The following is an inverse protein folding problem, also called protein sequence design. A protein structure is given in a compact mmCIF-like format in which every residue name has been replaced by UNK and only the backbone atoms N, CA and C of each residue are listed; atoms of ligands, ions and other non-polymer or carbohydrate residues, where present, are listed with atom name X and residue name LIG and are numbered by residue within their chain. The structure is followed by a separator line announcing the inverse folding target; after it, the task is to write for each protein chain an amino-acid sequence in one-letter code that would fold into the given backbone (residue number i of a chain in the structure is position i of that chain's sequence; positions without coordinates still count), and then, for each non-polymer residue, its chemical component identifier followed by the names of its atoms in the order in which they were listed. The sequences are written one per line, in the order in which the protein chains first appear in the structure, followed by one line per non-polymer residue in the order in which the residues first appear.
data_IF_248460769635
#
_entry.id   IF_248460769635
#
_cell.length_a   1.000
_cell.length_b   1.000
_cell.length_c   1.000
_cell.angle_alpha   90.00
_cell.angle_beta   90.00
_cell.angle_gamma   90.00
#
_symmetry.space_group_name_H-M   'P 1'
#
loop_
_entity.id
_entity.type
_entity.pdbx_description
1 polymer ?
#
# COMPACT_ATOMS: atom_id res chain seq x y z
N UNK A 1 -0.11 4.37 -14.37
CA UNK A 1 0.85 4.52 -14.32
C UNK A 1 1.20 5.42 -13.47
N UNK A 2 1.04 6.14 -11.93
CA UNK A 2 1.25 6.84 -11.26
C UNK A 2 2.14 6.51 -10.02
N UNK A 3 2.52 8.24 -9.18
CA UNK A 3 3.03 7.66 -7.97
C UNK A 3 1.74 8.12 -7.04
N UNK A 4 1.89 7.78 -5.55
CA UNK A 4 0.74 8.01 -5.34
C UNK A 4 0.65 9.71 -4.36
N UNK A 5 2.07 10.12 -4.14
CA UNK A 5 2.31 11.62 -4.53
C UNK A 5 1.74 12.36 -5.05
N UNK A 6 1.33 12.02 -6.52
CA UNK A 6 0.56 12.70 -7.87
C UNK A 6 -0.88 13.17 -6.78
N UNK A 7 -1.17 12.28 -6.40
CA UNK A 7 -2.95 12.11 -5.48
C UNK A 7 -2.90 13.12 -4.31
N UNK A 8 -1.80 13.89 -4.11
CA UNK A 8 -1.41 14.53 -2.41
C UNK A 8 -0.94 13.82 -0.98
N UNK A 9 -1.06 12.41 -1.42
CA UNK A 9 -0.34 11.45 -0.32
C UNK A 9 0.92 11.98 0.23
N UNK A 10 0.91 12.31 1.46
CA UNK A 10 1.82 12.69 2.12
C UNK A 10 3.29 11.93 2.04
N UNK A 11 4.23 12.23 1.50
CA UNK A 11 5.48 11.35 1.36
C UNK A 11 6.55 10.70 2.37
N UNK A 12 5.68 10.66 3.65
CA UNK A 12 5.76 9.97 5.16
C UNK A 12 5.38 8.92 4.90
N UNK A 13 4.19 8.17 4.12
CA UNK A 13 3.36 7.26 3.87
C UNK A 13 4.53 6.09 3.07
N UNK A 14 4.18 4.87 3.80
CA UNK A 14 4.75 3.96 3.00
C UNK A 14 3.52 2.88 2.91
N UNK A 15 3.67 2.33 1.73
CA UNK A 15 2.37 1.67 0.89
C UNK A 15 2.83 -0.14 1.75
N UNK A 16 1.75 -0.54 2.14
CA UNK A 16 1.88 -2.59 2.19
C UNK A 16 0.31 -2.69 1.43
N UNK A 17 0.65 -4.00 0.89
CA UNK A 17 0.01 -4.58 0.13
C UNK A 17 -0.35 -6.42 0.67
N UNK A 18 -1.22 -6.83 1.27
CA UNK A 18 -1.41 -7.97 1.55
C UNK A 18 -2.00 -8.68 0.71
N UNK A 19 -1.47 -9.69 -0.07
CA UNK A 19 -2.19 -10.65 -0.79
C UNK A 19 -2.97 -11.77 -0.19
N UNK A 20 -4.35 -11.99 -0.55
CA UNK A 20 -5.51 -12.54 -0.68
C UNK A 20 -5.40 -13.79 -1.67
N UNK A 21 -4.64 -13.89 -2.70
CA UNK A 21 -4.67 -14.31 -3.55
C UNK A 21 -2.59 -14.73 -3.98
N UNK A 22 -2.48 -15.28 -4.64
CA UNK A 22 -1.13 -15.41 -5.22
C UNK A 22 -0.89 -14.62 -6.56
N UNK A 23 0.05 -13.86 -6.57
CA UNK A 23 0.17 -12.64 -7.66
C UNK A 23 1.46 -13.29 -8.15
N UNK A 24 1.29 -13.14 -9.44
CA UNK A 24 2.59 -12.96 -10.49
C UNK A 24 2.62 -12.55 -11.88
N UNK A 25 3.67 -12.01 -12.57
CA UNK A 25 3.20 -11.68 -13.88
C UNK A 25 2.08 -10.62 -14.13
N UNK A 26 1.21 -10.91 -15.32
CA UNK A 26 0.34 -9.65 -15.66
C UNK A 26 -1.15 -9.88 -14.69
N UNK A 27 -0.78 -10.36 -13.45
CA UNK A 27 -1.81 -10.08 -12.55
C UNK A 27 -1.25 -9.85 -10.98
N UNK A 28 0.28 -9.14 -11.35
CA UNK A 28 0.43 -8.20 -10.60
C UNK A 28 0.35 -6.40 -10.69
N UNK A 29 0.75 -5.95 -9.28
CA UNK A 29 1.34 -4.39 -9.62
C UNK A 29 2.86 -4.67 -9.79
N UNK A 30 2.83 -3.69 -10.85
CA UNK A 30 4.29 -3.51 -11.01
C UNK A 30 4.52 -2.03 -10.44
N UNK A 31 5.80 -2.11 -10.02
CA UNK A 31 6.49 -0.67 -9.56
C UNK A 31 8.19 -0.88 -9.85
N UNK A 32 8.51 0.19 -9.61
CA UNK A 32 9.95 0.66 -9.71
C UNK A 32 10.70 0.65 -8.28
N UNK A 33 11.86 -0.07 -8.42
CA UNK A 33 12.80 -0.58 -7.28
C UNK A 33 13.02 0.56 -6.67
N UNK A 34 13.27 1.79 -7.39
CA UNK A 34 13.33 3.34 -6.84
C UNK A 34 13.22 4.32 -7.47
N UNK A 35 12.77 5.73 -6.79
CA UNK A 35 12.22 7.09 -7.64
C UNK A 35 12.88 6.91 -8.37
N UNK A 36 12.11 7.31 -10.04
CA UNK A 36 12.66 7.63 -11.50
C UNK A 36 13.22 6.74 -12.36
N UNK A 37 13.95 5.32 -11.38
CA UNK A 37 14.98 4.09 -11.75
C UNK A 37 14.27 3.75 -13.56
N UNK A 38 12.80 3.53 -13.52
CA UNK A 38 12.11 2.93 -14.46
C UNK A 38 12.13 1.26 -14.70
N UNK A 39 13.19 1.29 -14.10
CA UNK A 39 13.43 -0.51 -13.77
C UNK A 39 11.91 -1.37 -13.17
N UNK A 40 10.67 -1.33 -13.68
CA UNK A 40 9.27 -2.05 -13.51
C UNK A 40 9.52 -3.45 -13.18
N UNK A 41 9.23 -3.64 -12.29
CA UNK A 41 9.24 -5.10 -12.04
C UNK A 41 7.93 -5.61 -11.05
N UNK A 42 7.10 -6.84 -11.25
CA UNK A 42 5.73 -7.87 -10.70
C UNK A 42 6.35 -7.50 -9.38
N UNK A 43 5.08 -6.84 -8.62
CA UNK A 43 5.39 -7.65 -7.01
C UNK A 43 4.82 -9.03 -7.05
N UNK A 44 5.27 -9.76 -6.65
CA UNK A 44 5.49 -11.55 -6.86
C UNK A 44 4.84 -11.67 -5.27
N UNK A 45 4.16 -12.41 -5.08
CA UNK A 45 3.41 -12.74 -3.54
C UNK A 45 2.59 -14.15 -3.57
N UNK A 46 3.00 -14.89 -2.57
CA UNK A 46 1.82 -15.74 -2.15
C UNK A 46 0.81 -15.20 -1.21
N UNK A 47 -0.42 -16.26 -1.11
CA UNK A 47 -1.39 -15.97 -0.11
C UNK A 47 -0.73 -15.68 1.02
N UNK A 48 -1.47 -14.82 1.76
CA UNK A 48 -1.02 -14.30 3.20
C UNK A 48 0.62 -13.35 3.12
N UNK A 49 1.20 -13.07 2.11
CA UNK A 49 2.49 -12.45 2.05
C UNK A 49 1.84 -11.42 2.32
N UNK A 50 2.72 -10.17 2.79
CA UNK A 50 2.71 -9.01 2.53
C UNK A 50 4.05 -8.16 2.23
N UNK A 51 4.03 -7.54 1.21
CA UNK A 51 4.98 -6.78 0.46
C UNK A 51 4.69 -5.01 0.86
N UNK A 52 6.04 -4.41 1.20
CA UNK A 52 5.58 -3.09 1.30
C UNK A 52 7.04 -2.45 0.52
N UNK A 53 6.04 -1.44 0.20
CA UNK A 53 7.00 -1.21 -0.95
C UNK A 53 6.45 0.60 -1.21
N UNK A 54 7.75 1.39 -1.41
CA UNK A 54 7.28 3.26 -1.68
C UNK A 54 6.77 3.82 -3.14
N UNK A 55 5.31 3.94 -2.80
CA UNK A 55 4.33 4.30 -4.17
C UNK A 55 4.29 5.34 -3.93
N UNK A 56 4.45 6.44 -3.13
CA UNK A 56 4.39 7.96 -3.15
C UNK A 56 5.64 8.44 -4.05
N UNK A 57 6.46 7.90 -4.44
CA UNK A 57 7.66 8.21 -5.38
C UNK A 57 7.89 7.06 -6.11
N UNK A 58 7.80 5.82 -5.59
CA UNK A 58 7.90 4.91 -7.12
C UNK A 58 6.80 4.87 -8.19
N UNK A 59 7.05 5.07 -9.12
CA UNK A 59 5.78 4.46 -10.38
C UNK A 59 5.29 3.31 -10.10
N UNK A 60 4.03 3.41 -10.57
CA UNK A 60 3.41 1.55 -10.18
C UNK A 60 1.97 2.07 -11.37
N UNK A 61 2.17 0.66 -11.40
CA UNK A 61 1.23 0.51 -12.09
C UNK A 61 0.04 -1.12 -12.38
N UNK A 62 -1.23 -1.50 -13.10
CA UNK A 62 -1.46 -2.57 -12.95
C UNK A 62 -1.66 -3.05 -14.88
N UNK A 63 -1.77 -3.84 -15.41
CA UNK A 63 -1.45 -4.08 -16.62
C UNK A 63 -2.91 -5.40 -16.84
N UNK A 64 -3.16 -5.39 -18.18
CA UNK A 64 -4.66 -6.08 -18.31
C UNK A 64 -3.88 -7.50 -17.93
N UNK A 65 -4.46 -8.38 -17.16
CA UNK A 65 -4.26 -9.91 -16.29
C UNK A 65 -4.46 -10.56 -17.90
N UNK A 66 -3.13 -11.20 -17.74
CA UNK A 66 -3.24 -12.14 -19.20
C UNK A 66 -2.91 -13.79 -18.64
N UNK A 67 -3.38 -13.66 -17.14
CA UNK A 67 -3.35 -15.01 -16.42
C UNK A 67 -4.33 -15.67 -15.83
N UNK A 68 -4.62 -16.82 -16.07
CA UNK A 68 -6.20 -17.57 -15.81
C UNK A 68 -6.78 -17.60 -14.42
N UNK A 69 -5.89 -15.86 -13.24
CA UNK A 69 -6.41 -16.01 -11.84
C UNK A 69 -6.38 -14.32 -11.31
N UNK A 70 -7.18 -14.71 -10.77
CA UNK A 70 -7.77 -13.27 -10.47
C UNK A 70 -6.72 -13.03 -9.06
N UNK A 71 -6.39 -11.97 -8.80
CA UNK A 71 -5.73 -11.15 -8.02
C UNK A 71 -6.77 -10.51 -6.97
N UNK A 72 -6.78 -10.79 -5.36
CA UNK A 72 -7.22 -9.84 -4.65
C UNK A 72 -6.27 -9.85 -3.12
N UNK A 73 -5.95 -8.71 -3.10
CA UNK A 73 -5.35 -8.05 -2.26
C UNK A 73 -5.76 -6.49 -1.70
N UNK A 74 -4.99 -6.57 -0.64
CA UNK A 74 -5.69 -5.14 0.49
C UNK A 74 -4.60 -4.46 0.32
N UNK A 75 -4.42 -2.94 -0.10
CA UNK A 75 -3.62 -2.14 0.03
C UNK A 75 -4.09 -1.25 1.01
N UNK A 76 -3.16 -0.91 2.12
CA UNK A 76 -3.28 0.16 2.94
C UNK A 76 -1.73 0.98 3.13
N UNK A 77 -1.85 1.80 4.03
CA UNK A 77 -0.58 2.40 4.15
C UNK A 77 -0.45 3.10 5.47
N UNK A 78 0.57 3.19 6.03
CA UNK A 78 1.04 3.68 7.46
C UNK A 78 1.75 4.67 7.27
N UNK A 79 1.56 5.45 8.29
CA UNK A 79 2.72 6.82 8.79
C UNK A 79 3.02 6.38 10.36
N UNK A 80 4.25 6.07 10.33
CA UNK A 80 5.12 6.39 11.59
C UNK A 80 4.22 7.24 12.80
N UNK A 81 4.28 7.11 14.17
CA UNK A 81 3.49 8.27 14.97
C UNK A 81 4.39 9.44 14.69
N UNK A 82 5.61 9.65 15.05
CA UNK A 82 6.80 10.25 14.74
C UNK A 82 6.82 10.76 13.19
N UNK A 83 6.60 10.36 12.36
CA UNK A 83 6.88 10.95 11.08
C UNK A 83 5.30 11.76 10.75
N UNK A 84 4.17 11.97 11.78
CA UNK A 84 2.85 12.21 11.36
C UNK A 84 2.99 13.72 11.40
N UNK A 85 2.78 14.71 10.53
CA UNK A 85 2.12 16.05 10.03
C UNK A 85 0.88 16.00 9.73
N UNK A 86 -0.28 16.58 10.13
CA UNK A 86 -1.37 16.74 10.15
C UNK A 86 -1.49 17.57 8.62
N UNK A 87 -2.38 17.50 7.40
CA UNK A 87 -1.86 17.79 6.56
C UNK A 87 -3.12 18.09 5.68
N UNK A 88 -3.68 19.10 5.39
CA UNK A 88 -4.93 19.75 5.07
C UNK A 88 -5.57 19.24 3.91
N UNK A 89 -4.56 18.77 2.98
CA UNK A 89 -4.88 18.21 1.50
C UNK A 89 -5.75 16.84 1.65
N UNK A 90 -6.39 17.14 0.66
CA UNK A 90 -7.73 15.72 0.50
C UNK A 90 -6.80 14.80 -0.64
N UNK A 91 -7.61 13.29 -0.21
CA UNK A 91 -7.25 12.47 -1.33
C UNK A 91 -8.18 12.60 -2.56
N UNK A 92 -7.53 12.79 -3.69
CA UNK A 92 -8.09 12.57 -4.66
C UNK A 92 -9.47 11.78 -5.03
N UNK A 93 -9.37 10.88 -4.81
CA UNK A 93 -10.26 9.74 -4.88
C UNK A 93 -11.51 9.54 -3.99
N UNK A 94 -11.63 9.81 -2.41
CA UNK A 94 -12.11 9.95 -1.13
C UNK A 94 -12.56 11.64 -0.81
N UNK A 95 -12.24 12.41 -1.39
CA UNK A 95 -12.02 13.85 -0.61
C UNK A 95 -11.81 13.79 0.81
N UNK A 96 -11.35 12.62 1.59
CA UNK A 96 -11.21 12.60 2.90
C UNK A 96 -9.27 13.80 2.97
N UNK A 97 -9.91 14.32 3.69
CA UNK A 97 -8.22 15.06 4.67
C UNK A 97 -7.36 14.38 5.01
N UNK A 98 -5.96 13.83 5.18
CA UNK A 98 -5.06 13.29 5.53
C UNK A 98 -4.67 13.54 6.68
N UNK A 99 -6.17 13.35 8.03
CA UNK A 99 -5.67 13.37 9.15
C UNK A 99 -6.10 12.21 9.52
N UNK A 100 -6.15 12.19 11.18
CA UNK A 100 -6.40 11.47 11.96
C UNK A 100 -8.24 12.05 12.31
N UNK A 101 -8.54 10.42 12.01
CA UNK A 101 -10.29 10.82 11.82
C UNK A 101 -11.01 11.24 10.43
N UNK A 102 -10.13 11.38 9.51
CA UNK A 102 -10.22 11.80 8.06
C UNK A 102 -9.48 10.71 7.38
N UNK A 103 -8.33 10.71 6.82
CA UNK A 103 -7.43 9.70 5.91
C UNK A 103 -7.19 8.44 6.81
N UNK A 104 -6.49 8.61 8.22
CA UNK A 104 -5.55 7.88 8.67
C UNK A 104 -7.02 7.63 10.29
N UNK A 105 -6.24 6.13 10.80
CA UNK A 105 -6.60 5.81 12.22
C UNK A 105 -5.38 5.99 13.10
N UNK A 106 -5.59 6.08 14.37
CA UNK A 106 -4.72 6.11 14.99
C UNK A 106 -4.70 4.54 15.95
N UNK A 107 -3.55 4.25 15.80
CA UNK A 107 -3.32 2.12 15.93
C UNK A 107 -2.48 2.80 17.24
N UNK A 108 -2.41 1.94 18.18
CA UNK A 108 -1.59 1.83 19.66
C UNK A 108 -1.10 0.22 19.80
N UNK A 109 -0.09 0.40 19.98
CA UNK A 109 0.37 -1.36 20.56
C UNK A 109 -0.50 -1.85 21.64
N UNK A 110 -1.01 -3.37 21.48
CA UNK A 110 -1.73 -3.68 22.11
C UNK A 110 -0.47 -4.28 23.24
N UNK A 111 -1.16 -4.08 24.67
CA UNK A 111 -0.23 -4.30 25.56
C UNK A 111 -0.45 -5.96 26.14
N UNK A 112 -1.32 -6.34 25.43
CA UNK A 112 -2.52 -7.83 26.06
C UNK A 112 -1.28 -9.09 24.77
N UNK A 113 -0.33 -9.73 25.14
CA UNK A 113 -0.27 -10.32 24.12
C UNK A 113 -0.78 -11.58 23.62
N UNK A 114 -1.94 -11.93 24.60
CA UNK A 114 -2.83 -12.80 24.80
C UNK A 114 -4.20 -12.58 23.11
N UNK A 115 -4.12 -11.51 22.42
CA UNK A 115 -5.22 -11.10 21.89
C UNK A 115 -4.72 -11.72 20.37
N UNK A 116 -3.90 -11.91 20.18
CA UNK A 116 -3.63 -13.23 19.06
C UNK A 116 -4.07 -14.60 18.84
N UNK A 117 -4.95 -14.87 19.38
CA UNK A 117 -5.70 -16.43 19.17
C UNK A 117 -5.51 -16.49 17.41
N UNK A 118 -5.03 -17.27 17.06
CA UNK A 118 -4.18 -18.09 15.75
C UNK A 118 -5.21 -19.27 15.83
N UNK A 119 -6.80 -18.15 15.51
CA UNK A 119 -7.98 -19.26 14.98
C UNK A 119 -7.22 -19.83 13.49
N UNK A 120 -7.24 -21.16 13.44
CA UNK A 120 -6.80 -21.79 12.20
C UNK A 120 -8.00 -22.27 12.29
#
# INVERSE_FOLDING_TARGET
MHCDGDYNHPPTEMNYMLSVTGQWDTNSCYTESEPNKGDFHPIVMKYGEVCRFYGNRCRHYNMKNRTSHTRISFDFRIIPASKYEENEATAVHSGRKFVVGGYYMRMKKSTNPSSFSTGL
#
